data_IF_681001169249
#
_entry.id   IF_681001169249
#
_cell.length_a   1.000
_cell.length_b   1.000
_cell.length_c   1.000
_cell.angle_alpha   90.00
_cell.angle_beta   90.00
_cell.angle_gamma   90.00
#
_symmetry.space_group_name_H-M   'P 1'
#
loop_
_entity.id
_entity.type
_entity.pdbx_description
1 polymer ?
#
# COMPACT_ATOMS: atom_id res chain seq x y z
N UNK A 1 -36.72 3.65 3.90
CA UNK A 1 -37.39 2.49 4.59
C UNK A 1 -38.14 3.35 5.56
N UNK A 2 -39.94 2.86 5.35
CA UNK A 2 -40.48 3.89 6.75
C UNK A 2 -39.96 3.17 8.07
N UNK A 3 -39.84 3.94 8.87
CA UNK A 3 -39.38 3.72 10.47
C UNK A 3 -40.73 2.79 11.10
N UNK A 4 -40.68 1.60 11.46
CA UNK A 4 -41.97 1.23 12.17
C UNK A 4 -42.07 1.95 13.38
N UNK A 5 -43.28 2.42 13.58
CA UNK A 5 -44.37 3.37 14.66
C UNK A 5 -43.32 2.98 16.23
N UNK A 6 -43.04 1.39 16.32
CA UNK A 6 -42.59 0.81 17.75
C UNK A 6 -40.94 1.87 17.64
N UNK A 7 -40.21 2.23 16.89
CA UNK A 7 -38.94 1.93 16.89
C UNK A 7 -39.18 3.53 16.82
N UNK A 8 -39.99 4.58 16.47
CA UNK A 8 -40.15 6.15 16.42
C UNK A 8 -40.70 6.66 18.06
N UNK A 9 -41.00 5.26 18.67
CA UNK A 9 -41.88 5.47 20.13
C UNK A 9 -40.65 5.46 20.94
N UNK A 10 -39.30 4.63 20.50
CA UNK A 10 -38.07 4.22 21.23
C UNK A 10 -37.36 5.51 20.83
N UNK A 11 -37.46 6.14 20.41
CA UNK A 11 -36.53 7.23 19.78
C UNK A 11 -37.09 8.51 20.44
N UNK A 12 -38.41 8.64 20.26
CA UNK A 12 -38.53 9.75 21.70
C UNK A 12 -38.43 9.66 23.16
N UNK A 13 -38.60 8.49 23.49
CA UNK A 13 -37.99 7.98 24.87
C UNK A 13 -36.98 8.41 25.16
N UNK A 14 -35.62 8.08 23.88
CA UNK A 14 -34.13 8.31 23.70
C UNK A 14 -34.72 9.83 24.13
N UNK A 15 -34.85 10.88 23.35
CA UNK A 15 -34.78 11.92 23.34
C UNK A 15 -35.34 12.50 24.84
N UNK A 16 -36.24 12.18 25.41
CA UNK A 16 -36.70 12.62 26.66
C UNK A 16 -35.64 12.12 27.96
N UNK A 17 -34.89 11.42 27.69
CA UNK A 17 -33.75 10.97 28.56
C UNK A 17 -34.49 10.70 30.25
N UNK A 18 -34.03 11.43 31.09
CA UNK A 18 -34.22 11.23 32.29
C UNK A 18 -35.67 11.95 32.88
N UNK A 19 -35.38 13.14 31.88
CA UNK A 19 -37.31 13.95 32.48
C UNK A 19 -37.86 12.37 32.49
N UNK A 20 -38.38 11.73 31.39
CA UNK A 20 -39.17 11.17 30.88
C UNK A 20 -40.43 11.56 30.54
N UNK A 21 -41.45 10.55 29.80
CA UNK A 21 -42.20 11.15 28.59
C UNK A 21 -43.17 10.67 29.00
N UNK A 22 -44.57 11.58 28.89
CA UNK A 22 -46.26 11.11 29.03
C UNK A 22 -46.45 10.68 27.72
N UNK A 23 -47.61 9.90 28.05
CA UNK A 23 -48.47 9.76 26.74
C UNK A 23 -49.07 10.51 25.94
N UNK A 24 -49.16 11.83 26.49
CA UNK A 24 -50.05 13.20 25.74
C UNK A 24 -48.83 13.81 24.27
N UNK A 25 -47.51 13.76 25.66
CA UNK A 25 -46.55 14.37 24.89
C UNK A 25 -45.77 13.31 23.64
N UNK A 26 -46.07 12.37 24.07
CA UNK A 26 -45.66 11.03 22.72
C UNK A 26 -46.70 11.21 21.30
N UNK A 27 -48.00 11.20 21.60
CA UNK A 27 -48.87 12.03 20.31
C UNK A 27 -48.94 13.00 20.26
N UNK A 28 -48.58 13.79 20.30
CA UNK A 28 -47.61 15.33 20.27
C UNK A 28 -46.75 15.39 19.66
N UNK A 29 -45.81 14.58 19.62
CA UNK A 29 -44.32 14.14 18.90
C UNK A 29 -44.51 13.13 17.77
N UNK A 30 -45.26 12.50 17.76
CA UNK A 30 -45.72 11.74 16.39
C UNK A 30 -46.57 12.17 15.27
N UNK A 31 -47.30 13.07 15.90
CA UNK A 31 -47.93 14.03 14.88
C UNK A 31 -47.12 15.30 14.08
N UNK A 32 -46.19 15.64 15.06
CA UNK A 32 -45.33 16.73 14.84
C UNK A 32 -44.29 16.26 13.67
N UNK A 33 -44.05 14.84 13.83
CA UNK A 33 -43.39 14.15 12.44
C UNK A 33 -43.85 13.40 11.77
N UNK A 34 -45.21 13.88 11.55
CA UNK A 34 -46.01 13.63 10.32
C UNK A 34 -45.92 11.74 10.87
N UNK A 35 -45.92 11.14 11.90
CA UNK A 35 -45.99 9.43 11.55
C UNK A 35 -47.03 9.40 11.43
N UNK A 36 -47.93 9.80 12.35
CA UNK A 36 -49.53 10.00 12.72
C UNK A 36 -50.44 10.85 11.50
N UNK A 37 -50.99 10.46 10.88
CA UNK A 37 -51.63 11.80 10.17
C UNK A 37 -53.11 12.27 10.78
N UNK A 38 -53.17 13.25 11.00
CA UNK A 38 -54.85 14.39 11.46
C UNK A 38 -55.39 14.05 10.56
N UNK A 39 -55.84 12.42 10.69
CA UNK A 39 -57.64 12.26 10.62
C UNK A 39 -57.76 11.89 11.74
N UNK A 40 -59.14 12.43 12.27
CA UNK A 40 -60.57 12.34 12.98
C UNK A 40 -60.21 10.94 12.87
N UNK A 41 -59.94 10.00 12.49
CA UNK A 41 -59.66 8.38 12.74
C UNK A 41 -58.48 8.32 12.74
N UNK A 42 -57.59 8.39 13.69
CA UNK A 42 -56.61 7.76 14.06
C UNK A 42 -57.22 6.29 14.48
N UNK A 43 -57.40 5.15 13.67
CA UNK A 43 -58.00 4.29 13.83
C UNK A 43 -57.92 3.47 15.41
N UNK A 44 -58.88 3.21 16.28
CA UNK A 44 -59.16 3.17 17.58
C UNK A 44 -57.95 2.23 17.83
N UNK A 45 -57.50 1.28 16.84
CA UNK A 45 -56.77 -0.16 16.77
C UNK A 45 -55.03 0.79 16.94
N UNK A 46 -55.00 1.78 16.03
CA UNK A 46 -53.96 2.73 16.24
C UNK A 46 -53.48 2.89 17.49
N UNK A 47 -54.80 4.12 17.64
CA UNK A 47 -54.40 4.35 19.20
C UNK A 47 -54.16 3.25 20.08
N UNK A 48 -54.70 2.71 20.27
CA UNK A 48 -54.37 1.16 21.11
C UNK A 48 -53.30 0.47 21.42
N UNK A 49 -52.57 0.24 19.89
CA UNK A 49 -51.21 -0.12 19.67
C UNK A 49 -50.33 0.85 20.20
N UNK A 50 -50.14 2.11 20.26
CA UNK A 50 -49.50 2.97 20.46
C UNK A 50 -49.62 2.76 22.07
N UNK A 51 -50.93 3.09 22.34
CA UNK A 51 -51.06 3.30 24.27
C UNK A 51 -50.05 1.74 24.76
N UNK A 52 -50.34 0.86 24.07
CA UNK A 52 -49.98 -0.52 24.34
C UNK A 52 -48.66 -0.70 24.38
N UNK A 53 -47.64 0.08 23.42
CA UNK A 53 -46.24 -0.20 23.52
C UNK A 53 -45.89 1.03 24.30
N UNK A 54 -46.19 1.90 24.60
CA UNK A 54 -45.93 2.93 25.44
C UNK A 54 -46.04 2.31 27.00
N UNK A 55 -46.97 1.95 27.11
CA UNK A 55 -47.33 1.50 28.46
C UNK A 55 -45.63 -0.03 28.53
N UNK A 56 -46.00 -0.92 27.90
CA UNK A 56 -44.85 -1.71 27.85
C UNK A 56 -43.79 -1.18 27.92
N UNK A 57 -43.08 -0.12 26.85
CA UNK A 57 -41.75 0.27 27.22
C UNK A 57 -41.05 1.29 27.93
N UNK A 58 -42.53 2.10 28.55
CA UNK A 58 -42.49 3.17 29.97
C UNK A 58 -42.70 2.78 31.21
N UNK A 59 -41.67 2.58 31.62
CA UNK A 59 -41.97 2.07 33.30
C UNK A 59 -42.48 3.77 34.21
N UNK A 60 -43.16 3.34 35.48
CA UNK A 60 -43.41 4.72 36.17
C UNK A 60 -42.83 5.18 36.97
N UNK A 61 -42.03 6.10 37.19
CA UNK A 61 -40.64 6.71 38.53
C UNK A 61 -41.80 6.96 39.42
N UNK A 62 -40.76 6.16 40.78
CA UNK A 62 -41.32 6.46 41.51
C UNK A 62 -40.86 8.06 42.14
N UNK A 63 -41.88 8.73 42.39
CA UNK A 63 -41.11 10.16 42.54
C UNK A 63 -42.25 11.43 41.41
N UNK A 64 -42.26 11.18 40.20
CA UNK A 64 -43.14 11.53 39.42
C UNK A 64 -44.20 12.14 40.09
N UNK A 65 -44.79 13.66 40.45
CA UNK A 65 -46.19 14.48 40.53
C UNK A 65 -46.88 14.49 38.97
N UNK A 66 -46.38 13.94 38.00
CA UNK A 66 -47.13 14.12 36.74
C UNK A 66 -47.33 13.23 35.62
N UNK A 67 -47.03 11.90 36.29
CA UNK A 67 -47.67 10.67 35.55
C UNK A 67 -46.53 10.53 34.25
N UNK A 68 -45.46 11.22 34.49
CA UNK A 68 -44.38 10.81 33.50
C UNK A 68 -43.85 9.47 33.63
N UNK A 69 -43.04 8.79 32.58
CA UNK A 69 -42.61 7.51 33.01
C UNK A 69 -41.30 7.89 32.10
N UNK A 70 -40.38 6.54 32.17
CA UNK A 70 -39.17 6.84 31.83
C UNK A 70 -38.85 5.66 31.02
N UNK A 71 -38.00 5.55 30.35
CA UNK A 71 -37.82 4.25 28.73
C UNK A 71 -37.24 3.26 29.49
N UNK A 72 -37.63 2.30 29.64
CA UNK A 72 -37.11 0.74 30.37
C UNK A 72 -35.63 0.95 29.36
N UNK A 73 -34.59 0.34 30.37
CA UNK A 73 -33.56 -0.26 29.67
C UNK A 73 -32.86 -1.24 28.87
N UNK A 74 -34.13 -2.11 28.61
CA UNK A 74 -34.13 -2.74 27.79
C UNK A 74 -34.82 -2.71 26.48
N UNK A 75 -35.70 -1.74 26.47
CA UNK A 75 -35.95 -0.93 24.80
C UNK A 75 -34.85 0.02 24.74
N UNK A 76 -34.14 0.46 25.06
CA UNK A 76 -33.09 1.35 24.56
C UNK A 76 -32.10 0.52 24.25
N UNK A 77 -31.82 -0.77 24.93
CA UNK A 77 -30.47 -1.52 24.12
C UNK A 77 -31.23 -2.32 22.85
N UNK A 78 -32.88 -2.62 22.71
CA UNK A 78 -33.02 -2.99 21.08
C UNK A 78 -33.42 -1.74 20.39
N UNK A 79 -33.34 -0.48 20.91
CA UNK A 79 -33.23 0.64 19.93
C UNK A 79 -31.88 0.69 19.67
N UNK A 80 -30.64 0.66 20.49
CA UNK A 80 -29.49 0.48 19.58
C UNK A 80 -29.01 -0.61 18.71
N UNK A 81 -29.18 -2.28 19.03
CA UNK A 81 -29.52 -3.53 18.41
C UNK A 81 -30.12 -3.14 17.05
N UNK A 82 -30.98 -2.17 16.86
CA UNK A 82 -31.85 -1.87 15.92
C UNK A 82 -31.15 -1.26 14.73
N UNK A 83 -29.95 -0.10 15.13
CA UNK A 83 -29.58 1.07 14.86
C UNK A 83 -28.38 0.06 14.00
N UNK A 84 -28.10 -1.21 15.00
CA UNK A 84 -26.52 -1.50 14.29
C UNK A 84 -26.77 -2.68 13.34
N UNK A 85 -28.06 -2.87 13.27
CA UNK A 85 -28.46 -4.14 12.27
C UNK A 85 -28.89 -3.15 11.18
N UNK A 86 -29.44 -1.94 11.08
CA UNK A 86 -29.71 -1.10 9.93
C UNK A 86 -28.14 -0.11 9.27
N UNK A 87 -27.19 -0.35 10.03
CA UNK A 87 -25.78 0.26 9.92
C UNK A 87 -25.21 -0.61 8.85
N UNK A 88 -25.18 -2.19 9.93
CA UNK A 88 -24.84 -3.46 9.03
C UNK A 88 -25.39 -3.99 7.79
N UNK A 89 -26.66 -3.61 7.89
CA UNK A 89 -27.34 -3.97 6.03
C UNK A 89 -27.04 -2.67 5.08
N UNK A 90 -26.47 -1.72 5.76
CA UNK A 90 -26.42 -0.54 4.72
C UNK A 90 -24.92 -0.87 4.30
N UNK A 91 -23.69 -1.47 5.26
CA UNK A 91 -22.37 -1.18 4.96
C UNK A 91 -22.50 -2.69 4.05
N UNK A 92 -23.36 -3.82 4.20
CA UNK A 92 -23.39 -5.01 3.53
C UNK A 92 -24.06 -4.54 1.94
N UNK A 93 -24.59 -3.95 1.81
CA UNK A 93 -25.07 -3.42 0.36
C UNK A 93 -24.44 -2.46 0.06
N UNK A 94 -23.06 -1.81 0.81
CA UNK A 94 -22.23 -0.66 0.38
C UNK A 94 -21.23 -1.71 -0.25
N UNK A 95 -21.02 -2.86 0.35
CA UNK A 95 -19.63 -4.13 0.51
C UNK A 95 -20.35 -4.14 -1.10
N UNK A 96 -21.48 -5.10 -1.19
CA UNK A 96 -21.91 -5.66 -2.14
C UNK A 96 -21.68 -4.53 -4.02
N UNK A 97 -21.97 -3.81 -3.44
CA UNK A 97 -22.18 -2.30 -4.56
C UNK A 97 -20.48 -2.57 -5.26
N UNK A 98 -19.66 -2.11 -4.04
CA UNK A 98 -17.88 -2.10 -4.06
C UNK A 98 -17.45 -3.49 -4.90
N UNK A 99 -18.09 -4.82 -4.53
CA UNK A 99 -17.58 -6.14 -4.84
C UNK A 99 -18.22 -6.12 -6.68
N UNK A 100 -19.32 -5.38 -6.64
CA UNK A 100 -19.88 -5.93 -8.02
C UNK A 100 -18.91 -4.59 -8.99
N UNK A 101 -18.77 -3.75 -8.60
CA UNK A 101 -17.61 -2.86 -9.62
C UNK A 101 -16.74 -3.74 -9.79
N UNK A 102 -15.68 -3.37 -8.81
CA UNK A 102 -14.73 -4.65 -8.69
C UNK A 102 -14.65 -6.14 -9.53
N UNK A 103 -15.81 -6.71 -9.52
CA UNK A 103 -15.73 -7.81 -10.55
C UNK A 103 -15.90 -7.13 -12.25
N UNK A 104 -17.29 -6.04 -12.28
CA UNK A 104 -16.94 -5.37 -13.67
C UNK A 104 -15.79 -5.27 -14.08
N UNK A 105 -14.58 -4.62 -13.20
CA UNK A 105 -13.33 -4.06 -13.53
C UNK A 105 -12.66 -5.29 -14.39
N UNK A 106 -12.92 -6.34 -13.48
CA UNK A 106 -11.88 -7.81 -13.55
C UNK A 106 -12.52 -8.03 -14.84
N UNK A 107 -13.67 -8.08 -15.22
CA UNK A 107 -14.17 -8.68 -17.03
C UNK A 107 -13.99 -7.73 -17.67
N UNK A 108 -13.90 -6.56 -17.63
CA UNK A 108 -13.07 -5.42 -18.59
C UNK A 108 -11.33 -5.74 -18.91
N UNK A 109 -10.69 -5.93 -17.67
CA UNK A 109 -9.49 -5.89 -17.87
C UNK A 109 -8.93 -7.85 -18.57
N UNK A 110 -9.84 -8.34 -18.65
CA UNK A 110 -9.92 -10.07 -18.96
C UNK A 110 -10.07 -9.57 -20.61
N UNK A 111 -11.33 -9.31 -20.99
CA UNK A 111 -11.73 -8.48 -22.31
C UNK A 111 -10.42 -7.93 -22.89
N UNK A 112 -9.87 -6.83 -22.57
CA UNK A 112 -8.68 -5.74 -22.98
C UNK A 112 -7.68 -6.75 -23.31
N UNK A 113 -7.10 -7.65 -22.52
CA UNK A 113 -5.75 -8.65 -22.38
C UNK A 113 -6.00 -9.21 -23.57
N UNK A 114 -7.48 -9.86 -23.81
CA UNK A 114 -7.50 -11.06 -24.98
C UNK A 114 -7.25 -9.91 -26.39
N UNK A 115 -8.04 -8.74 -26.34
CA UNK A 115 -7.97 -7.96 -27.55
C UNK A 115 -6.55 -7.66 -28.18
N UNK A 116 -6.01 -7.17 -27.18
CA UNK A 116 -4.53 -6.79 -27.23
C UNK A 116 -3.67 -7.86 -27.52
N UNK A 117 -3.66 -9.18 -26.70
CA UNK A 117 -3.24 -10.39 -27.30
C UNK A 117 -3.61 -10.79 -28.86
N UNK A 118 -4.65 -11.05 -29.26
CA UNK A 118 -4.76 -11.21 -30.59
C UNK A 118 -4.39 -9.62 -31.69
N UNK A 119 -4.33 -8.59 -31.23
CA UNK A 119 -4.17 -7.90 -32.12
C UNK A 119 -2.07 -7.67 -32.08
N UNK A 120 -1.26 -8.63 -30.88
CA UNK A 120 -0.16 -8.70 -31.01
C UNK A 120 0.31 -10.26 -32.09
N UNK A 121 -0.57 -11.07 -32.03
CA UNK A 121 -0.30 -12.53 -32.84
C UNK A 121 -0.92 -11.92 -34.53
N UNK A 122 -1.44 -10.99 -34.82
CA UNK A 122 -2.12 -10.84 -36.25
C UNK A 122 -0.68 -9.34 -36.44
N UNK A 123 -0.01 -8.76 -35.44
CA UNK A 123 0.99 -7.69 -35.84
C UNK A 123 2.28 -8.59 -36.38
N UNK A 124 2.29 -8.72 -37.64
CA UNK A 124 3.45 -8.88 -38.66
C UNK A 124 4.96 -8.38 -37.43
N UNK A 125 5.32 -8.77 -36.61
CA UNK A 125 6.88 -8.82 -36.21
C UNK A 125 7.56 -9.18 -37.38
N UNK A 126 7.64 -7.74 -38.34
CA UNK A 126 8.87 -7.37 -39.59
C UNK A 126 10.02 -6.98 -38.89
N UNK A 127 11.23 -7.89 -38.40
CA UNK A 127 12.39 -7.78 -37.92
C UNK A 127 12.83 -6.98 -38.82
N UNK A 128 13.02 -5.65 -38.68
CA UNK A 128 13.34 -4.80 -39.43
C UNK A 128 15.07 -5.35 -39.54
N UNK A 129 15.52 -5.45 -41.37
CA UNK A 129 17.14 -5.92 -41.47
C UNK A 129 18.04 -5.08 -40.93
N UNK A 130 17.62 -4.09 -40.26
CA UNK A 130 18.86 -3.09 -39.48
C UNK A 130 18.65 -3.33 -38.02
N UNK A 131 17.91 -4.06 -37.61
CA UNK A 131 18.39 -4.43 -36.14
C UNK A 131 18.70 -6.17 -36.61
N UNK A 132 18.53 -6.91 -37.12
CA UNK A 132 19.19 -8.26 -37.85
C UNK A 132 20.69 -7.95 -37.86
N UNK A 133 20.69 -6.84 -38.81
CA UNK A 133 22.63 -6.35 -39.56
C UNK A 133 23.40 -5.58 -37.65
N UNK A 134 22.74 -4.77 -37.02
CA UNK A 134 23.09 -4.28 -36.12
C UNK A 134 23.81 -5.41 -35.12
N UNK A 135 22.64 -6.62 -34.86
CA UNK A 135 23.25 -7.88 -34.10
C UNK A 135 24.32 -8.66 -34.39
N UNK A 136 24.08 -8.83 -35.98
CA UNK A 136 25.34 -9.81 -36.33
C UNK A 136 26.74 -8.97 -36.73
N UNK A 137 26.40 -7.31 -37.04
CA UNK A 137 27.21 -6.55 -37.01
C UNK A 137 28.52 -6.75 -35.36
N UNK A 138 27.30 -6.82 -34.11
CA UNK A 138 28.09 -7.06 -32.42
C UNK A 138 28.35 -8.35 -32.52
N UNK A 139 27.79 -9.31 -33.42
CA UNK A 139 28.37 -11.06 -33.22
C UNK A 139 29.54 -11.14 -34.01
N UNK A 140 29.99 -10.51 -34.90
CA UNK A 140 30.59 -10.84 -35.94
C UNK A 140 32.30 -10.87 -34.89
N UNK A 141 33.13 -11.63 -35.22
CA UNK A 141 34.47 -11.99 -33.80
C UNK A 141 35.30 -11.15 -35.18
N UNK A 142 36.09 -10.12 -34.08
CA UNK A 142 36.84 -9.10 -34.82
C UNK A 142 37.66 -9.87 -35.92
N UNK A 143 37.21 -9.70 -36.69
CA UNK A 143 38.41 -9.60 -38.31
C UNK A 143 39.49 -9.59 -37.52
N UNK A 144 40.19 -11.00 -37.85
CA UNK A 144 41.56 -10.77 -37.43
C UNK A 144 42.78 -9.62 -38.52
N UNK A 145 42.75 -8.82 -37.68
CA UNK A 145 43.37 -7.49 -38.37
C UNK A 145 44.60 -8.07 -38.59
N UNK A 146 45.16 -8.24 -39.85
CA UNK A 146 46.39 -8.34 -40.25
C UNK A 146 46.96 -7.25 -39.87
N UNK A 147 47.63 -6.93 -38.50
CA UNK A 147 48.50 -6.00 -38.42
C UNK A 147 49.78 -6.11 -39.29
N UNK A 148 49.44 -4.77 -40.37
CA UNK A 148 50.25 -4.36 -41.14
C UNK A 148 51.47 -3.49 -40.12
N UNK A 149 52.46 -4.37 -39.25
CA UNK A 149 53.08 -3.59 -38.58
C UNK A 149 54.33 -3.21 -39.52
N UNK A 150 54.20 -1.35 -39.11
CA UNK A 150 54.93 -0.66 -40.47
C UNK A 150 56.43 -0.82 -39.66
N UNK A 151 57.29 -0.92 -40.48
CA UNK A 151 58.33 -0.43 -40.08
C UNK A 151 59.48 -0.03 -39.16
N UNK A 152 58.34 1.26 -38.79
CA UNK A 152 58.59 2.03 -38.29
C UNK A 152 58.64 1.86 -36.59
N UNK A 153 57.08 1.49 -36.36
CA UNK A 153 56.85 0.84 -34.63
C UNK A 153 57.97 -0.21 -34.83
N UNK A 154 58.25 -1.10 -35.68
CA UNK A 154 59.22 -2.61 -35.08
C UNK A 154 61.14 -1.34 -34.67
N UNK A 155 61.32 -0.78 -35.32
CA UNK A 155 62.30 0.45 -34.96
C UNK A 155 61.67 0.87 -33.69
N UNK A 156 61.25 1.52 -33.29
CA UNK A 156 60.84 2.05 -31.95
C UNK A 156 60.63 1.10 -31.00
N UNK A 157 60.30 -0.26 -31.12
CA UNK A 157 60.29 -0.94 -29.86
C UNK A 157 61.41 -1.59 -29.82
N UNK A 158 62.54 -1.53 -31.16
CA UNK A 158 63.95 -2.12 -31.23
C UNK A 158 65.04 -1.16 -30.42
N UNK A 159 64.58 0.71 -30.61
CA UNK A 159 65.25 1.37 -29.65
C UNK A 159 64.63 1.37 -28.31
N UNK A 160 63.19 0.81 -27.83
CA UNK A 160 63.38 0.90 -26.75
C UNK A 160 63.54 -0.04 -25.76
N UNK A 161 63.57 -1.29 -26.04
CA UNK A 161 63.97 -2.67 -26.05
C UNK A 161 65.71 -2.43 -25.40
N UNK A 162 66.48 -1.39 -26.41
CA UNK A 162 67.80 -1.31 -26.65
C UNK A 162 68.21 -0.23 -25.43
N UNK A 163 67.29 0.81 -24.90
CA UNK A 163 67.41 1.36 -24.13
C UNK A 163 67.52 1.08 -22.67
N UNK A 164 66.19 -0.03 -22.52
CA UNK A 164 65.65 -0.81 -21.13
C UNK A 164 66.35 -1.60 -21.16
N UNK A 165 67.35 -2.58 -21.68
CA UNK A 165 68.21 -3.24 -21.71
C UNK A 165 69.65 -2.37 -21.13
N UNK A 166 69.72 -1.46 -21.86
CA UNK A 166 70.83 -0.78 -20.55
C UNK A 166 70.67 0.16 -19.97
N UNK A 167 69.52 0.26 -19.33
CA UNK A 167 69.01 0.70 -18.29
C UNK A 167 68.96 -0.50 -17.20
N UNK A 168 68.98 -1.70 -17.71
CA UNK A 168 69.04 -2.42 -16.43
C UNK A 168 70.53 -2.99 -16.53
N UNK A 169 71.22 -2.94 -17.67
CA UNK A 169 72.76 -3.10 -17.01
C UNK A 169 73.50 -2.38 -16.55
N UNK A 170 73.17 -1.21 -16.55
CA UNK A 170 73.52 0.31 -15.52
C UNK A 170 73.00 0.08 -13.88
N UNK A 171 72.12 -0.61 -14.22
CA UNK A 171 71.62 -1.02 -12.82
C UNK A 171 72.13 -2.36 -12.12
N UNK A 172 72.39 -3.22 -12.97
CA UNK A 172 73.80 -4.50 -12.73
C UNK A 172 74.78 -3.80 -12.05
N UNK A 173 75.38 -2.86 -12.75
CA UNK A 173 76.81 -2.54 -12.57
C UNK A 173 76.62 -1.47 -10.98
N UNK A 174 75.55 -0.61 -11.25
CA UNK A 174 75.62 0.11 -9.81
C UNK A 174 75.34 -1.04 -8.43
N UNK A 175 74.71 -1.79 -8.84
CA UNK A 175 74.85 -3.07 -7.15
C UNK A 175 75.52 -3.57 -7.94
N UNK A 176 76.41 -3.79 -8.46
CA UNK A 176 78.12 -4.88 -8.55
C UNK A 176 79.10 -3.98 -7.27
N UNK A 177 78.83 -2.49 -8.05
CA UNK A 177 79.65 -1.30 -6.64
C UNK A 177 78.99 -1.17 -5.84
N UNK A 178 77.99 -1.33 -5.26
CA UNK A 178 77.37 -1.54 -3.90
C UNK A 178 77.24 -2.61 -2.83
N UNK A 179 77.35 -3.82 -3.67
CA UNK A 179 77.52 -4.86 -3.23
C UNK A 179 78.92 -5.28 -2.51
N UNK A 180 79.90 -4.72 -3.18
CA UNK A 180 81.41 -4.55 -3.36
C UNK A 180 81.74 -3.54 -2.12
N UNK A 181 81.06 -2.91 -2.19
CA UNK A 181 81.44 -1.66 -1.59
C UNK A 181 80.64 -1.94 0.32
N UNK A 182 79.53 -2.64 0.05
CA UNK A 182 79.13 -3.16 1.70
C UNK A 182 80.00 -4.24 2.18
N UNK A 183 80.39 -5.43 1.71
CA UNK A 183 81.25 -6.74 1.27
C UNK A 183 82.62 -6.38 2.30
N UNK A 184 83.08 -4.78 1.52
CA UNK A 184 84.58 -4.39 1.74
C UNK A 184 84.45 -3.96 3.14
N UNK A 185 83.12 -3.46 4.02
CA UNK A 185 83.18 -2.34 5.53
C UNK A 185 82.32 -3.58 6.29
N UNK A 186 81.79 -4.92 5.68
CA UNK A 186 81.76 -5.70 6.88
C UNK A 186 83.26 -6.83 7.35
N UNK A 187 84.22 -6.78 6.32
CA UNK A 187 85.31 -7.76 6.99
C UNK A 187 86.40 -6.59 7.52
N UNK A 188 86.17 -5.45 7.95
CA UNK A 188 87.07 -4.78 9.18
C UNK A 188 86.82 -5.31 10.84
N UNK A 189 87.37 -6.12 11.03
CA UNK A 189 87.35 -6.80 12.66
C UNK A 189 87.31 -5.19 13.57
N UNK A 190 86.27 -5.27 14.22
CA UNK A 190 86.09 -4.37 14.95
C UNK A 190 87.18 -5.17 16.40
N UNK A 191 88.17 -4.60 16.49
CA UNK A 191 88.90 -4.57 17.55
C UNK A 191 89.06 -3.10 18.52
N UNK A 192 88.12 -3.57 19.09
CA UNK A 192 87.89 -3.04 20.48
C UNK A 192 86.80 -3.27 21.56
N UNK A 193 87.00 -4.27 22.49
CA UNK A 193 86.67 -4.86 23.75
C UNK A 193 87.60 -5.04 24.44
N UNK A 194 88.70 -3.78 25.35
CA UNK A 194 89.71 -4.45 26.54
C UNK A 194 89.35 -3.48 27.29
N UNK A 195 89.36 -3.66 28.64
CA UNK A 195 89.33 -3.15 29.54
C UNK A 195 88.01 -2.76 30.49
N UNK A 196 87.46 -3.23 31.35
CA UNK A 196 87.88 -3.04 32.77
C UNK A 196 87.32 -4.46 32.95
#
# INVERSE_FOLDING_TARGET
MKKSIYIKILEFGEQCGIDGASYDSLIEWLESEEVINDKENVELVVKNRITSIFYECFEKTTGSEHNTRLLKPEYFYRLIEFRELEESRKASSDANRKSNIAILVSVVAIVATLIISFIQLNSSISIQRSQLESIIKSNSPPLVQKVTVENSQIAEIKTAINESAKSVSDQIKSTEVNVVKSLNKSIQPNAKASAD
#
